data_IF_370277814955
#
_entry.id   IF_370277814955
#
_cell.length_a   1.000
_cell.length_b   1.000
_cell.length_c   1.000
_cell.angle_alpha   90.00
_cell.angle_beta   90.00
_cell.angle_gamma   90.00
#
_symmetry.space_group_name_H-M   'P 1'
#
loop_
_entity.id
_entity.type
_entity.pdbx_description
1 polymer ?
#
# COMPACT_ATOMS: atom_id res chain seq x y z
N UNK A 1 21.05 8.24 -29.77
CA UNK A 1 19.85 8.07 -29.64
C UNK A 1 19.35 7.31 -28.65
N UNK A 2 19.41 7.82 -27.38
CA UNK A 2 19.39 6.60 -26.33
C UNK A 2 17.65 6.64 -25.76
N UNK A 3 16.53 5.93 -25.81
CA UNK A 3 15.74 5.75 -25.47
C UNK A 3 15.66 5.40 -24.37
N UNK A 4 15.13 6.19 -23.50
CA UNK A 4 15.09 6.46 -21.77
C UNK A 4 14.27 5.59 -21.61
N UNK A 5 14.01 4.10 -21.03
CA UNK A 5 12.81 3.29 -21.08
C UNK A 5 11.51 3.73 -19.79
N UNK A 6 11.01 3.94 -20.22
CA UNK A 6 9.80 4.80 -18.92
C UNK A 6 10.02 3.41 -18.17
N UNK A 7 10.25 3.46 -16.84
CA UNK A 7 9.82 2.07 -15.70
C UNK A 7 8.59 2.06 -15.46
N UNK A 8 7.94 0.65 -16.06
CA UNK A 8 6.72 0.46 -16.59
C UNK A 8 5.54 0.06 -15.33
N UNK A 9 6.21 0.51 -14.54
CA UNK A 9 5.44 -0.32 -13.13
C UNK A 9 4.77 1.02 -11.84
N UNK A 10 4.23 1.86 -12.30
CA UNK A 10 4.11 2.65 -11.28
C UNK A 10 2.42 3.08 -11.99
N UNK A 11 1.63 2.27 -12.34
CA UNK A 11 0.12 3.09 -12.50
C UNK A 11 -0.36 3.73 -11.14
N UNK A 12 -0.51 4.76 -10.92
CA UNK A 12 -1.42 5.46 -10.01
C UNK A 12 -2.63 5.86 -10.75
N UNK A 13 -3.91 5.39 -10.66
CA UNK A 13 -5.01 5.19 -10.72
C UNK A 13 -5.82 5.65 -9.72
N UNK A 14 -6.60 7.12 -10.15
CA UNK A 14 -7.82 7.29 -9.29
C UNK A 14 -8.99 6.56 -9.50
N UNK A 15 -9.60 6.20 -8.71
CA UNK A 15 -10.79 5.25 -8.50
C UNK A 15 -11.14 5.57 -6.95
N UNK A 16 -11.96 6.37 -6.56
CA UNK A 16 -13.44 5.75 -5.88
C UNK A 16 -13.91 7.09 -5.43
N UNK A 17 -14.99 7.16 -5.71
CA UNK A 17 -16.25 8.42 -5.02
C UNK A 17 -17.32 6.97 -4.28
N UNK A 18 -17.67 7.37 -3.14
CA UNK A 18 -18.42 6.64 -1.83
C UNK A 18 -18.47 5.48 -1.24
N UNK A 19 -18.76 5.81 -0.30
CA UNK A 19 -19.46 5.29 1.25
C UNK A 19 -19.10 3.89 1.15
N UNK A 20 -18.06 3.62 2.15
CA UNK A 20 -17.65 2.24 3.33
C UNK A 20 -17.21 3.11 4.33
N UNK A 21 -18.22 3.10 5.22
CA UNK A 21 -18.24 3.31 6.88
C UNK A 21 -17.18 2.04 7.53
N UNK A 22 -15.59 2.05 7.74
CA UNK A 22 -14.90 1.48 7.92
C UNK A 22 -14.68 1.43 9.58
N UNK A 23 -15.17 0.13 10.21
CA UNK A 23 -14.99 0.57 11.48
C UNK A 23 -13.05 0.39 11.53
N UNK A 24 -12.69 1.00 12.74
CA UNK A 24 -11.19 0.15 13.33
C UNK A 24 -10.86 -1.01 13.76
N UNK A 25 -10.32 -1.61 12.51
CA UNK A 25 -9.31 -2.62 13.05
C UNK A 25 -8.53 -3.20 13.86
N UNK A 26 -9.01 -3.37 15.11
CA UNK A 26 -7.33 -3.78 15.86
C UNK A 26 -6.85 -4.59 15.68
N UNK A 27 -5.96 -4.21 15.92
CA UNK A 27 -4.31 -4.79 14.94
C UNK A 27 -3.81 -6.48 15.14
N UNK A 28 -3.85 -7.16 14.29
CA UNK A 28 -3.57 -8.46 14.19
C UNK A 28 -2.22 -8.98 14.05
N UNK A 29 -1.40 -8.77 14.57
CA UNK A 29 0.57 -9.45 14.08
C UNK A 29 0.15 -10.89 13.92
N UNK A 30 0.11 -11.15 12.19
CA UNK A 30 0.27 -12.44 12.26
C UNK A 30 1.99 -12.56 12.40
N UNK A 31 2.42 -13.59 12.76
CA UNK A 31 4.13 -14.26 12.89
C UNK A 31 4.31 -14.95 11.44
N UNK A 32 5.70 -14.59 11.23
CA UNK A 32 6.38 -14.38 10.13
C UNK A 32 6.66 -15.55 9.42
N UNK A 33 5.93 -16.48 9.59
CA UNK A 33 6.08 -18.15 9.05
C UNK A 33 5.60 -18.90 7.96
N UNK A 34 4.33 -18.07 7.94
CA UNK A 34 3.34 -18.28 6.42
C UNK A 34 3.25 -17.06 5.86
N UNK A 35 3.87 -16.17 5.11
CA UNK A 35 4.03 -15.18 4.19
C UNK A 35 3.54 -15.49 3.40
N UNK A 36 2.84 -16.47 2.63
CA UNK A 36 2.20 -17.05 1.40
C UNK A 36 0.92 -17.46 1.26
N UNK A 37 0.19 -18.23 2.45
CA UNK A 37 -0.89 -18.60 2.59
C UNK A 37 -1.86 -17.49 2.01
N UNK A 38 -3.02 -17.99 1.07
CA UNK A 38 -3.88 -17.32 1.37
C UNK A 38 -4.84 -16.71 2.16
N UNK A 39 -5.24 -15.26 2.69
CA UNK A 39 -6.13 -15.15 3.57
C UNK A 39 -7.45 -14.73 3.26
N UNK A 40 -7.98 -15.17 1.86
CA UNK A 40 -9.51 -14.47 1.77
C UNK A 40 -10.29 -14.55 2.45
N UNK A 41 -10.06 -15.81 3.28
CA UNK A 41 -11.25 -16.55 3.67
C UNK A 41 -11.14 -15.54 5.22
N UNK A 42 -9.87 -15.29 6.03
CA UNK A 42 -9.96 -15.51 7.41
C UNK A 42 -10.07 -13.30 7.45
N UNK A 43 -9.91 -12.68 6.36
CA UNK A 43 -10.64 -10.91 6.29
C UNK A 43 -11.93 -10.82 6.56
N UNK A 44 -12.28 -9.61 7.07
CA UNK A 44 -13.67 -9.26 7.05
C UNK A 44 -14.26 -9.33 5.52
N UNK A 45 -15.06 -9.51 5.38
CA UNK A 45 -16.52 -9.31 3.87
C UNK A 45 -15.91 -7.96 3.78
N UNK A 46 -15.99 -7.09 4.64
CA UNK A 46 -15.70 -5.61 3.71
C UNK A 46 -14.44 -5.93 2.88
N UNK A 47 -13.38 -6.28 3.32
CA UNK A 47 -11.96 -6.76 2.60
C UNK A 47 -12.16 -7.30 1.12
N UNK A 48 -12.95 -8.27 1.81
CA UNK A 48 -13.00 -9.44 0.36
C UNK A 48 -13.92 -8.77 -0.65
N UNK A 49 -15.24 -8.31 -0.52
CA UNK A 49 -15.22 -6.99 -1.62
C UNK A 49 -14.33 -6.12 -1.90
N UNK A 50 -13.90 -5.79 -1.46
CA UNK A 50 -13.03 -4.31 -2.07
C UNK A 50 -11.82 -5.28 -2.81
N UNK A 51 -10.98 -6.23 -1.96
CA UNK A 51 -10.25 -7.46 -3.39
C UNK A 51 -11.34 -7.76 -4.22
N UNK A 52 -12.15 -8.22 -4.15
CA UNK A 52 -12.88 -8.69 -5.65
C UNK A 52 -13.13 -7.07 -6.62
N UNK A 53 -13.63 -6.03 -5.99
CA UNK A 53 -13.30 -5.24 -6.92
C UNK A 53 -11.86 -5.34 -7.22
N UNK A 54 -11.12 -4.35 -6.45
CA UNK A 54 -9.87 -3.99 -7.10
C UNK A 54 -8.40 -5.19 -7.72
N UNK A 55 -8.78 -6.73 -7.65
CA UNK A 55 -7.93 -7.47 -8.03
C UNK A 55 -8.20 -7.58 -9.90
N UNK A 56 -9.64 -7.94 -9.95
CA UNK A 56 -9.50 -8.14 -11.34
C UNK A 56 -9.33 -7.32 -12.27
N UNK A 57 -9.47 -5.56 -11.78
CA UNK A 57 -8.88 -4.73 -12.49
C UNK A 57 -7.68 -4.07 -12.53
N UNK A 58 -7.58 -3.98 -11.28
CA UNK A 58 -6.05 -3.55 -11.06
C UNK A 58 -4.39 -3.87 -10.85
N UNK A 59 -4.56 -5.22 -10.63
CA UNK A 59 -3.92 -6.38 -10.38
C UNK A 59 -4.08 -8.06 -10.77
N UNK A 60 -4.08 -7.82 -11.98
CA UNK A 60 -4.87 -8.96 -12.93
C UNK A 60 -3.63 -10.36 -12.39
N UNK A 61 -2.73 -10.12 -12.23
CA UNK A 61 -1.85 -10.97 -12.33
C UNK A 61 -1.33 -11.85 -10.89
N UNK A 62 -2.31 -11.33 -9.76
CA UNK A 62 -2.06 -11.48 -8.66
C UNK A 62 -3.61 -12.30 -7.40
N UNK A 63 -4.07 -12.95 -8.45
CA UNK A 63 -5.09 -13.04 -7.65
C UNK A 63 -5.59 -13.67 -6.35
N UNK A 64 -4.12 -13.83 -5.83
CA UNK A 64 -4.21 -15.02 -4.63
C UNK A 64 -3.92 -13.38 -3.54
N UNK A 65 -5.09 -13.34 -2.40
CA UNK A 65 -4.62 -12.55 -1.11
C UNK A 65 -4.13 -12.88 -0.26
N UNK A 66 -2.81 -12.56 0.05
CA UNK A 66 -1.95 -13.32 1.30
C UNK A 66 -1.64 -12.47 2.57
N UNK A 67 -2.35 -10.98 2.10
CA UNK A 67 -2.33 -10.47 3.43
C UNK A 67 -2.87 -9.17 3.57
N UNK A 68 -3.87 -8.72 4.27
CA UNK A 68 -4.30 -7.68 4.66
C UNK A 68 -4.28 -7.08 5.89
N UNK A 69 -3.92 -5.71 6.36
CA UNK A 69 -3.78 -4.85 7.12
C UNK A 69 -4.50 -3.66 6.94
N UNK A 70 -4.37 -2.53 8.37
CA UNK A 70 -4.37 -1.67 8.43
C UNK A 70 -3.07 -0.86 9.42
N UNK A 71 -2.97 0.07 8.56
CA UNK A 71 -1.60 1.05 9.13
C UNK A 71 -2.55 2.26 9.84
N UNK A 72 -1.84 2.71 10.95
CA UNK A 72 -1.93 4.23 11.51
C UNK A 72 -0.86 4.70 11.66
N UNK A 73 -0.26 5.90 11.13
CA UNK A 73 0.90 6.59 11.55
C UNK A 73 0.38 8.11 12.25
N UNK A 74 1.31 8.11 13.53
CA UNK A 74 1.14 9.19 13.87
C UNK A 74 2.37 10.13 14.05
N UNK A 75 2.51 11.49 14.18
CA UNK A 75 3.58 12.42 14.13
C UNK A 75 4.69 11.39 15.48
N UNK A 76 6.09 11.39 14.76
CA UNK A 76 7.39 10.54 15.63
C UNK A 76 6.87 8.87 15.52
N UNK A 77 5.88 8.37 14.79
CA UNK A 77 5.86 7.25 14.11
C UNK A 77 6.31 7.11 12.45
N UNK A 78 7.23 6.53 12.30
CA UNK A 78 7.72 6.21 10.97
C UNK A 78 7.99 4.80 10.43
N UNK A 79 7.61 4.50 9.19
CA UNK A 79 8.19 3.03 8.73
C UNK A 79 9.92 3.39 8.61
N UNK A 80 10.73 2.19 8.77
CA UNK A 80 12.04 2.04 8.02
C UNK A 80 12.06 1.48 6.24
N UNK A 81 12.62 1.80 5.78
CA UNK A 81 12.84 1.27 4.18
C UNK A 81 12.60 -0.20 4.46
N UNK A 82 12.17 -0.74 3.53
CA UNK A 82 11.38 -2.23 3.38
C UNK A 82 10.99 -3.18 2.35
N UNK A 83 11.20 -4.21 2.03
CA UNK A 83 10.49 -5.02 0.44
C UNK A 83 9.55 -5.62 0.96
N UNK A 84 8.00 -5.45 0.65
CA UNK A 84 7.14 -6.30 1.00
C UNK A 84 7.18 -7.57 0.94
N UNK A 85 7.99 -8.35 -0.29
CA UNK A 85 7.90 -9.53 -1.01
C UNK A 85 9.77 -9.57 -1.37
N UNK A 86 10.30 -10.54 -1.72
CA UNK A 86 11.37 -11.29 -2.63
C UNK A 86 10.81 -11.85 -4.03
N UNK A 87 9.74 -11.46 -4.21
CA UNK A 87 9.39 -11.81 -5.67
C UNK A 87 8.89 -10.80 -6.14
N UNK A 88 9.40 -10.39 -7.42
CA UNK A 88 9.17 -9.32 -7.98
C UNK A 88 7.42 -9.57 -8.87
N UNK A 89 7.17 -10.13 -8.82
CA UNK A 89 5.55 -10.81 -9.41
C UNK A 89 4.64 -10.91 -8.20
N UNK A 90 4.87 -10.95 -7.14
CA UNK A 90 4.12 -10.02 -6.13
C UNK A 90 3.95 -8.87 -6.24
N UNK A 91 2.77 -8.17 -5.54
CA UNK A 91 2.13 -6.84 -5.37
C UNK A 91 1.24 -6.37 -4.34
N UNK A 92 1.74 -5.03 -4.02
CA UNK A 92 1.31 -4.16 -2.72
C UNK A 92 0.25 -3.46 -3.19
N UNK A 93 -0.66 -3.15 -2.61
CA UNK A 93 -1.98 -2.41 -3.24
C UNK A 93 -1.94 -1.13 -1.98
N UNK A 94 -1.51 0.27 -1.65
CA UNK A 94 -1.66 0.62 -0.67
C UNK A 94 -2.64 1.94 -1.09
N UNK A 95 -3.94 1.86 0.07
CA UNK A 95 -5.01 2.94 0.18
C UNK A 95 -5.08 3.27 0.88
N UNK A 96 -4.45 4.74 0.54
CA UNK A 96 -5.00 6.26 1.56
C UNK A 96 -6.77 6.38 1.71
N UNK A 97 -7.17 6.35 2.83
CA UNK A 97 -8.73 6.44 2.86
C UNK A 97 -8.67 7.74 4.21
N UNK A 98 -7.61 8.87 4.60
CA UNK A 98 -7.95 9.83 5.58
C UNK A 98 -8.51 10.79 4.09
N UNK A 99 -9.22 11.39 4.47
CA UNK A 99 -9.97 12.65 4.12
C UNK A 99 -9.30 13.89 4.30
N UNK A 100 -9.36 14.80 3.44
CA UNK A 100 -9.30 16.55 4.01
C UNK A 100 -7.36 16.28 4.01
N UNK A 101 -6.83 15.64 3.29
CA UNK A 101 -5.45 15.31 3.70
C UNK A 101 -4.85 16.57 2.70
N UNK A 102 -3.90 17.65 4.13
CA UNK A 102 -2.84 18.44 3.45
C UNK A 102 -1.08 18.14 3.19
N UNK A 103 -0.83 19.06 2.03
CA UNK A 103 0.37 18.39 1.54
C UNK A 103 1.41 18.55 2.39
N UNK A 104 1.29 19.53 3.59
CA UNK A 104 2.13 20.38 4.76
C UNK A 104 2.21 19.02 5.71
N UNK A 105 1.56 18.47 5.66
CA UNK A 105 1.06 16.97 6.95
C UNK A 105 2.03 16.10 6.48
N UNK A 106 2.97 15.79 4.96
CA UNK A 106 4.12 14.86 5.45
C UNK A 106 3.17 13.68 5.01
N UNK A 107 3.97 12.35 5.53
CA UNK A 107 3.05 11.55 5.31
C UNK A 107 3.21 10.21 4.03
N UNK A 108 4.61 10.97 3.30
CA UNK A 108 4.33 9.98 1.74
C UNK A 108 4.46 8.21 2.38
N UNK A 109 4.45 7.54 1.40
CA UNK A 109 4.98 6.83 0.76
C UNK A 109 5.96 7.64 -0.12
N UNK A 110 7.52 6.75 0.11
CA UNK A 110 8.68 6.72 -0.82
C UNK A 110 9.34 5.75 -0.97
N UNK A 111 9.20 5.31 -2.43
CA UNK A 111 10.58 4.41 -2.80
C UNK A 111 11.11 4.68 -3.51
N UNK A 112 12.86 4.15 -3.03
CA UNK A 112 14.26 4.21 -2.61
C UNK A 112 14.80 3.13 -4.05
N UNK A 113 15.48 3.73 -4.49
CA UNK A 113 16.29 3.17 -5.34
C UNK A 113 17.28 2.09 -4.33
N UNK A 114 18.34 0.85 -4.79
CA UNK A 114 18.54 -0.47 -4.26
C UNK A 114 19.66 -0.15 -3.05
N UNK A 115 20.62 1.01 -3.40
CA UNK A 115 21.16 1.81 -2.24
C UNK A 115 20.79 2.55 -1.64
N UNK A 116 19.33 2.84 -0.86
CA UNK A 116 18.87 3.76 -0.14
C UNK A 116 19.35 5.16 -0.04
N UNK A 117 20.14 5.38 -1.18
CA UNK A 117 20.60 6.87 -1.09
C UNK A 117 19.68 7.86 -2.09
N UNK A 118 18.68 7.41 -2.24
CA UNK A 118 17.95 8.30 -3.20
C UNK A 118 16.53 7.61 -3.48
N UNK A 119 15.39 8.67 -3.10
CA UNK A 119 13.84 8.99 -3.47
C UNK A 119 13.90 8.50 -4.92
N UNK A 120 13.46 8.21 -5.24
CA UNK A 120 13.02 7.86 -6.83
C UNK A 120 11.77 8.24 -6.77
N UNK A 121 10.51 7.66 -5.75
CA UNK A 121 9.15 8.41 -5.60
C UNK A 121 8.73 8.17 -4.51
N UNK A 122 8.16 9.64 -4.68
CA UNK A 122 7.36 10.00 -3.46
C UNK A 122 6.04 9.98 -3.68
N UNK A 123 4.65 9.59 -2.77
CA UNK A 123 2.76 9.63 -3.28
C UNK A 123 2.66 10.00 -1.49
N UNK A 124 2.00 11.78 -1.91
CA UNK A 124 1.35 11.95 -0.68
C UNK A 124 -0.16 11.02 -0.96
N UNK A 125 -0.44 11.14 0.55
CA UNK A 125 -2.15 11.00 0.82
C UNK A 125 -2.71 11.12 0.13
N UNK A 126 -4.01 10.69 0.25
CA UNK A 126 -5.15 11.65 -0.66
C UNK A 126 -6.31 10.45 -0.72
N UNK A 127 -7.45 10.77 -0.34
CA UNK A 127 -8.64 10.15 -0.05
C UNK A 127 -8.66 9.31 -1.05
N UNK A 128 -9.37 8.08 -1.46
CA UNK A 128 -9.33 7.26 -2.54
C UNK A 128 -7.99 7.16 -3.54
N UNK A 129 -6.89 7.63 -2.76
CA UNK A 129 -5.82 7.17 -3.68
C UNK A 129 -5.70 6.13 -3.35
N UNK A 130 -5.29 4.86 -4.74
CA UNK A 130 -4.33 3.58 -4.61
C UNK A 130 -2.90 3.68 -5.26
N UNK A 131 -2.26 3.04 -4.43
CA UNK A 131 -0.69 3.09 -5.02
C UNK A 131 -0.47 1.15 -4.90
N UNK A 132 0.04 0.94 -6.09
CA UNK A 132 0.03 -0.25 -6.80
C UNK A 132 1.39 -0.60 -7.23
N UNK A 133 2.64 -1.52 -6.66
CA UNK A 133 3.80 -1.38 -6.88
C UNK A 133 4.41 -3.28 -6.64
N UNK A 134 5.20 -3.57 -7.39
CA UNK A 134 6.07 -4.85 -7.34
C UNK A 134 6.30 -4.96 -5.92
N UNK A 135 6.39 -6.07 -5.15
CA UNK A 135 6.56 -6.64 -4.05
C UNK A 135 7.60 -6.18 -3.44
N UNK A 136 8.63 -6.37 -4.22
CA UNK A 136 10.56 -6.63 -3.81
C UNK A 136 10.57 -5.00 -4.16
N UNK A 137 9.88 -3.81 -4.57
CA UNK A 137 10.86 -2.49 -4.30
C UNK A 137 10.17 -2.39 -2.99
N UNK A 138 11.69 -1.65 -2.62
CA UNK A 138 11.99 -0.81 -1.58
C UNK A 138 11.43 0.73 -1.47
N UNK A 139 10.43 0.20 0.04
CA UNK A 139 9.69 1.63 0.29
C UNK A 139 9.61 1.52 1.38
N UNK A 140 8.97 2.86 2.25
CA UNK A 140 8.76 3.02 3.41
C UNK A 140 7.28 4.12 3.49
N UNK A 141 6.30 4.18 4.45
CA UNK A 141 5.50 4.99 4.83
C UNK A 141 6.11 6.38 5.61
N UNK A 142 6.19 7.26 5.30
CA UNK A 142 6.76 8.36 6.17
C UNK A 142 6.22 8.53 7.22
N UNK A 143 6.49 9.37 8.15
CA UNK A 143 5.83 9.98 9.53
C UNK A 143 4.82 11.27 9.07
N UNK A 144 3.81 11.36 9.85
CA UNK A 144 3.63 12.73 9.64
C UNK A 144 4.41 13.79 10.48
N UNK A 145 3.97 15.07 10.06
CA UNK A 145 4.39 16.41 10.29
C UNK A 145 4.11 16.55 11.89
N UNK A 146 4.36 17.46 12.88
CA UNK A 146 4.01 17.83 14.07
C UNK A 146 2.80 18.78 14.33
N UNK A 147 2.54 19.24 12.75
CA UNK A 147 1.20 19.90 12.77
C UNK A 147 0.22 19.21 11.97
N UNK A 148 0.20 17.60 12.13
CA UNK A 148 -0.96 16.89 11.08
C UNK A 148 -1.91 16.60 12.59
N UNK A 149 -3.09 17.03 12.29
CA UNK A 149 -4.07 16.59 13.48
C UNK A 149 -4.87 15.30 13.56
N UNK A 150 -4.36 14.60 12.72
CA UNK A 150 -4.77 13.05 12.25
C UNK A 150 -3.79 11.88 11.81
N UNK A 151 -3.88 10.81 11.88
CA UNK A 151 -3.57 9.94 12.14
C UNK A 151 -2.95 9.41 10.42
N UNK A 152 -2.34 9.15 9.93
CA UNK A 152 -1.97 8.75 8.43
C UNK A 152 -2.65 7.19 8.53
N UNK A 153 -3.72 7.24 7.67
CA UNK A 153 -3.95 5.72 7.78
C UNK A 153 -4.19 4.87 6.53
N UNK A 154 -4.19 3.89 5.90
CA UNK A 154 -3.79 3.14 4.95
C UNK A 154 -4.22 1.57 5.23
N UNK A 155 -5.41 1.11 3.90
CA UNK A 155 -5.32 -0.43 4.07
C UNK A 155 -4.14 -0.87 3.19
N UNK A 156 -3.35 -1.69 3.35
CA UNK A 156 -2.44 -2.25 2.73
C UNK A 156 -3.10 -4.01 2.14
N UNK A 157 -3.10 -4.30 0.93
CA UNK A 157 -3.84 -5.36 0.42
C UNK A 157 -1.99 -6.22 -0.10
N UNK A 158 -1.90 -7.27 -0.15
CA UNK A 158 -0.76 -8.06 -0.88
C UNK A 158 -1.52 -8.78 -1.51
N UNK A 159 -0.85 -9.55 -2.85
CA UNK A 159 -1.56 -10.29 -3.53
C UNK A 159 0.16 -10.95 -4.16
N UNK A 160 -0.23 -12.35 -4.75
CA UNK A 160 0.58 -13.11 -5.30
C UNK A 160 0.13 -13.61 -6.59
N UNK A 161 0.77 -14.54 -7.58
CA UNK A 161 0.31 -15.21 -8.79
C UNK A 161 -0.16 -16.64 -8.36
N UNK A 162 -0.85 -17.26 -8.89
CA UNK A 162 -0.96 -18.44 -8.43
C UNK A 162 0.43 -19.30 -8.81
N UNK A 163 0.35 -20.27 -8.25
CA UNK A 163 1.42 -21.46 -7.93
C UNK A 163 1.35 -21.90 -9.40
#
# INVERSE_FOLDING_TARGET
>A
MHRRGRAPWLAVRLAFQQDARVRPLEHRLSDSKVEREEVYHEVPQCIRELWDYIQPRFMPTTPVLVRAYANAHTYGVEGYTHKDSKFATDETCVIYYEKDWKSEWAGETIFMNEDEDNIIKAILPKYGRMSIFPGNIKHAGRGVSRICPVARRVLVLKGRPHE
#
